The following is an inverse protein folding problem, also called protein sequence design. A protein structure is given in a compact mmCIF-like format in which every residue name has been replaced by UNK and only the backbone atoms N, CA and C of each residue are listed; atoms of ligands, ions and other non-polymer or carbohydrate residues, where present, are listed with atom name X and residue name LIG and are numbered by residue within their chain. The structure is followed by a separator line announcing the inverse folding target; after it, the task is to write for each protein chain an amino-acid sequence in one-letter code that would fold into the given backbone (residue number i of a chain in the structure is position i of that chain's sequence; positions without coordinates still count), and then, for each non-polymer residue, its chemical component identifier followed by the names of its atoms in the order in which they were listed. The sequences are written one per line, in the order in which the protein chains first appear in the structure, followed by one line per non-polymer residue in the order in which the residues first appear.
data_IF_059186009454
#
_entry.id   IF_059186009454
#
_cell.length_a   1.000
_cell.length_b   1.000
_cell.length_c   1.000
_cell.angle_alpha   90.00
_cell.angle_beta   90.00
_cell.angle_gamma   90.00
#
_symmetry.space_group_name_H-M   'P 1'
#
loop_
_entity.id
_entity.type
_entity.pdbx_description
1 polymer ?
#
# COMPACT_ATOMS: atom_id res chain seq x y z
N UNK A 1 6.88 10.97 6.01
CA UNK A 1 7.29 9.58 6.10
C UNK A 1 7.38 8.86 4.81
N UNK A 2 8.75 7.99 5.02
CA UNK A 2 9.14 7.62 3.21
C UNK A 2 8.03 6.31 3.09
N UNK A 3 8.89 5.73 1.43
CA UNK A 3 8.01 4.45 1.16
C UNK A 3 9.00 3.42 1.99
N UNK A 4 8.52 2.44 2.24
CA UNK A 4 8.75 1.40 2.87
C UNK A 4 9.12 0.04 2.27
N UNK A 5 10.23 -0.69 2.50
CA UNK A 5 10.74 -1.58 1.30
C UNK A 5 11.29 -2.22 2.28
N UNK A 6 11.28 -3.95 2.13
CA UNK A 6 11.54 -5.34 2.88
C UNK A 6 13.19 -6.14 1.56
N UNK A 7 14.12 -5.69 1.80
CA UNK A 7 15.08 -6.45 1.03
C UNK A 7 15.58 -7.96 1.95
N UNK A 8 15.26 -8.71 1.26
CA UNK A 8 15.72 -10.42 1.61
C UNK A 8 16.83 -10.51 0.64
N UNK A 9 18.20 -10.76 1.26
CA UNK A 9 19.25 -11.29 0.70
C UNK A 9 20.11 -11.53 1.63
N UNK A 10 20.96 -12.57 1.62
CA UNK A 10 22.13 -12.68 2.14
C UNK A 10 23.78 -12.44 1.55
N UNK A 11 23.18 -11.60 0.11
CA UNK A 11 24.24 -10.86 -0.62
C UNK A 11 24.64 -9.65 -0.20
N UNK A 12 25.83 -9.52 0.72
CA UNK A 12 26.33 -8.14 1.15
C UNK A 12 26.71 -6.92 0.15
N UNK A 13 27.26 -7.80 -1.23
CA UNK A 13 27.55 -6.78 -1.74
C UNK A 13 26.41 -6.30 -2.82
N UNK A 14 25.36 -7.07 -3.10
CA UNK A 14 23.85 -6.78 -3.41
C UNK A 14 23.29 -5.39 -2.30
N UNK A 15 23.28 -5.70 -1.24
CA UNK A 15 22.87 -4.74 0.18
C UNK A 15 23.74 -3.09 -0.39
N UNK A 16 24.68 -3.53 -0.15
CA UNK A 16 25.90 -2.44 -0.61
C UNK A 16 25.10 -1.49 -1.95
N UNK A 17 25.01 -2.33 -2.96
CA UNK A 17 24.24 -1.52 -3.97
C UNK A 17 22.99 -1.08 -4.03
N UNK A 18 22.29 -1.80 -3.31
CA UNK A 18 20.79 -1.46 -3.45
C UNK A 18 19.88 -0.38 -2.33
N UNK A 19 20.80 -1.03 -1.22
CA UNK A 19 20.60 0.25 -0.06
C UNK A 19 20.68 2.04 0.02
N UNK A 20 21.85 2.17 -0.55
CA UNK A 20 21.99 3.94 -0.68
C UNK A 20 20.89 4.07 -2.00
N UNK A 21 21.02 2.81 -3.20
CA UNK A 21 20.16 3.76 -4.39
C UNK A 21 18.36 4.11 -3.77
N UNK A 22 17.77 2.80 -3.05
CA UNK A 22 16.83 3.20 -2.28
C UNK A 22 16.47 4.59 -1.56
N UNK A 23 17.37 4.54 -0.88
CA UNK A 23 17.40 5.94 0.25
C UNK A 23 17.68 6.92 -0.42
N UNK A 24 18.26 6.96 -1.61
CA UNK A 24 18.17 8.85 -2.90
C UNK A 24 16.90 8.67 -3.17
N UNK A 25 15.54 7.79 -3.34
CA UNK A 25 15.05 8.02 -3.98
C UNK A 25 13.15 8.20 -2.44
N UNK A 26 14.06 8.00 -1.44
CA UNK A 26 13.29 8.17 -0.05
C UNK A 26 12.59 7.09 0.30
N UNK A 27 12.99 6.26 -0.02
CA UNK A 27 12.42 4.54 0.00
C UNK A 27 13.11 3.86 1.08
N UNK A 28 12.68 3.75 2.02
CA UNK A 28 13.56 3.30 4.19
C UNK A 28 13.57 2.24 3.44
N UNK A 29 14.84 1.08 3.67
CA UNK A 29 14.64 -0.45 3.46
C UNK A 29 15.04 -0.86 4.84
N UNK A 30 13.97 -1.96 5.18
CA UNK A 30 14.85 -3.13 5.85
C UNK A 30 15.12 -4.10 5.45
N UNK A 31 16.26 -4.51 6.11
CA UNK A 31 16.93 -5.35 6.12
C UNK A 31 17.18 -7.01 6.50
N UNK A 32 16.80 -8.26 5.50
CA UNK A 32 16.42 -9.40 6.18
C UNK A 32 17.29 -10.25 5.41
N UNK A 33 17.76 -11.34 6.16
CA UNK A 33 19.00 -12.63 5.39
C UNK A 33 18.26 -13.65 5.70
N UNK A 34 17.15 -13.66 5.93
CA UNK A 34 16.75 -15.58 6.55
C UNK A 34 15.29 -15.18 5.88
N UNK A 35 14.79 -16.63 5.00
CA UNK A 35 13.44 -16.69 4.18
C UNK A 35 12.30 -16.50 5.05
N UNK A 36 12.71 -17.35 6.65
CA UNK A 36 11.68 -17.77 7.72
C UNK A 36 11.40 -16.25 8.21
N UNK A 37 12.59 -15.43 8.89
CA UNK A 37 12.11 -14.22 9.49
C UNK A 37 10.75 -13.25 8.63
N UNK A 38 11.69 -13.33 7.24
CA UNK A 38 11.32 -12.45 5.93
C UNK A 38 9.58 -12.65 5.87
N UNK A 39 9.17 -13.99 5.93
CA UNK A 39 8.14 -14.11 6.30
C UNK A 39 7.14 -13.95 7.43
N UNK A 40 7.44 -13.61 8.31
CA UNK A 40 6.89 -13.40 9.63
C UNK A 40 6.77 -12.04 9.71
N UNK A 41 8.06 -10.96 9.10
CA UNK A 41 8.36 -10.02 8.79
C UNK A 41 6.91 -8.98 7.89
N UNK A 42 6.40 -9.98 6.96
CA UNK A 42 5.89 -10.08 6.30
C UNK A 42 4.07 -10.29 6.40
N UNK A 43 4.00 -10.86 7.57
CA UNK A 43 2.99 -11.22 8.22
C UNK A 43 2.24 -9.98 8.88
N UNK A 44 3.11 -9.66 10.01
CA UNK A 44 3.08 -8.59 10.84
C UNK A 44 3.16 -6.95 10.07
N UNK A 45 3.44 -6.74 9.36
CA UNK A 45 4.60 -5.32 8.72
C UNK A 45 4.00 -5.29 7.40
N UNK A 46 3.42 -3.94 6.57
CA UNK A 46 3.05 -3.42 5.74
C UNK A 46 4.26 -2.53 4.73
N UNK A 47 4.58 -3.00 4.11
CA UNK A 47 5.77 -2.61 2.81
C UNK A 47 5.26 -2.35 1.64
N UNK A 48 5.68 -1.34 1.15
CA UNK A 48 5.16 -0.73 -0.42
C UNK A 48 5.91 -1.66 -1.61
N UNK A 49 7.02 -1.51 -1.30
CA UNK A 49 7.55 -2.92 -1.99
C UNK A 49 8.62 -3.92 -1.03
N UNK A 50 8.74 -4.61 -2.04
CA UNK A 50 9.49 -6.21 -1.41
C UNK A 50 10.60 -6.72 -2.39
N UNK A 51 11.92 -6.93 -2.08
CA UNK A 51 12.74 -7.11 -2.97
C UNK A 51 13.11 -8.23 -2.61
N UNK A 52 13.62 -9.42 -3.45
CA UNK A 52 13.51 -10.64 -2.66
C UNK A 52 14.87 -11.18 -4.16
N UNK A 53 16.13 -11.74 -3.31
CA UNK A 53 16.73 -12.25 -4.05
C UNK A 53 16.56 -14.19 -4.03
N UNK A 54 15.91 -14.05 -5.73
CA UNK A 54 14.83 -15.24 -5.70
C UNK A 54 16.16 -16.41 -5.57
N UNK A 55 17.46 -16.51 -5.95
CA UNK A 55 18.36 -17.51 -6.79
C UNK A 55 19.06 -17.95 -5.66
N UNK A 56 19.81 -16.94 -4.84
CA UNK A 56 20.75 -16.72 -3.71
C UNK A 56 20.23 -17.02 -2.39
N UNK A 57 19.31 -16.82 -1.95
CA UNK A 57 18.24 -16.94 -0.92
C UNK A 57 17.46 -17.92 -1.11
N UNK A 58 18.19 -18.62 0.14
CA UNK A 58 17.14 -20.39 -0.15
C UNK A 58 16.00 -19.92 0.40
N UNK A 59 15.15 -20.29 -0.11
CA UNK A 59 13.84 -20.44 -0.39
C UNK A 59 13.71 -18.91 -0.77
N UNK A 60 13.60 -17.65 -1.62
CA UNK A 60 13.60 -17.00 -1.91
C UNK A 60 12.36 -17.36 -3.05
N UNK A 61 12.30 -17.58 -3.96
CA UNK A 61 11.38 -17.84 -5.01
C UNK A 61 10.23 -18.37 -4.46
N UNK A 62 10.19 -19.41 -3.27
CA UNK A 62 9.05 -19.61 -2.90
C UNK A 62 8.20 -18.55 -2.15
N UNK A 63 9.20 -17.99 -1.00
CA UNK A 63 8.82 -16.33 -0.79
C UNK A 63 8.11 -15.59 -1.17
N UNK A 64 8.37 -15.03 -2.31
CA UNK A 64 8.12 -14.40 -3.32
C UNK A 64 6.92 -14.76 -4.08
N UNK A 65 6.37 -16.24 -4.27
CA UNK A 65 4.90 -16.96 -4.61
C UNK A 65 4.14 -16.67 -3.16
N UNK A 66 4.67 -16.76 -2.12
CA UNK A 66 4.11 -16.89 -0.59
C UNK A 66 3.03 -14.90 -0.57
N UNK A 67 4.58 -14.39 -1.13
CA UNK A 67 3.63 -12.44 -0.46
C UNK A 67 2.31 -12.59 -1.09
N UNK A 68 1.95 -12.95 -2.16
CA UNK A 68 0.46 -13.25 -3.02
C UNK A 68 -0.53 -13.34 -2.49
N UNK A 69 -0.18 -13.96 -1.37
CA UNK A 69 -1.33 -14.55 -0.18
C UNK A 69 -1.25 -13.79 0.70
N UNK A 70 -0.43 -13.15 0.93
CA UNK A 70 -0.26 -12.29 2.52
C UNK A 70 -1.59 -11.18 2.39
N UNK A 71 -2.10 -11.20 3.89
CA UNK A 71 -2.54 -10.51 3.92
C UNK A 71 -2.86 -8.81 3.44
N UNK A 72 -1.60 -8.22 4.60
CA UNK A 72 -0.94 -7.15 4.45
C UNK A 72 -0.52 -6.31 2.74
N UNK A 73 0.59 -7.58 2.21
CA UNK A 73 1.07 -7.06 1.52
C UNK A 73 1.60 -7.46 0.24
N UNK A 74 0.44 -8.60 -0.26
CA UNK A 74 -0.06 -8.95 -1.64
C UNK A 74 -0.67 -8.28 -2.56
N UNK A 75 -0.07 -6.59 -2.66
CA UNK A 75 -0.48 -5.94 -3.55
C UNK A 75 0.96 -5.47 -3.29
N UNK A 76 1.80 -5.45 -2.89
CA UNK A 76 3.13 -4.95 -2.69
C UNK A 76 3.80 -5.02 -3.47
N UNK A 77 4.87 -3.96 -4.14
CA UNK A 77 5.43 -4.04 -5.54
C UNK A 77 6.79 -4.80 -5.28
N UNK A 78 6.47 -5.95 -5.61
CA UNK A 78 7.35 -7.16 -5.76
C UNK A 78 8.78 -7.19 -6.83
N UNK A 79 10.10 -7.19 -6.33
CA UNK A 79 11.07 -7.13 -7.35
C UNK A 79 11.61 -8.62 -6.49
N UNK A 80 11.94 -8.91 -8.17
CA UNK A 80 13.39 -10.56 -8.00
C UNK A 80 14.25 -10.31 -8.34
N UNK A 81 15.14 -10.37 -7.58
CA UNK A 81 16.73 -10.61 -8.23
C UNK A 81 16.74 -11.80 -8.76
N UNK A 82 17.93 -12.35 -9.91
CA UNK A 82 18.17 -12.98 -10.71
C UNK A 82 19.36 -13.09 -10.40
N UNK A 83 20.19 -14.82 -10.90
CA UNK A 83 21.83 -14.69 -11.16
C UNK A 83 21.38 -15.34 -12.75
N UNK A 84 20.88 -15.10 -13.31
CA UNK A 84 20.67 -15.36 -14.68
C UNK A 84 20.67 -17.24 -15.06
N UNK A 85 21.02 -18.17 -13.71
CA UNK A 85 21.25 -19.32 -13.71
C UNK A 85 20.08 -20.61 -13.34
N UNK A 86 19.57 -20.35 -12.71
CA UNK A 86 18.32 -20.89 -11.96
C UNK A 86 16.77 -20.17 -12.36
N UNK A 87 16.35 -19.14 -12.35
CA UNK A 87 15.64 -18.52 -12.17
C UNK A 87 14.61 -17.50 -13.68
N UNK A 88 14.33 -18.54 -14.34
CA UNK A 88 13.99 -17.07 -15.62
C UNK A 88 13.09 -15.75 -15.30
N UNK A 89 13.41 -15.02 -15.96
CA UNK A 89 12.47 -14.06 -15.82
C UNK A 89 10.67 -14.17 -16.31
N UNK A 90 10.53 -14.73 -16.83
CA UNK A 90 8.73 -15.31 -17.18
C UNK A 90 8.47 -16.25 -15.86
N UNK A 91 9.26 -17.24 -15.38
CA UNK A 91 9.38 -17.82 -14.06
C UNK A 91 8.94 -16.75 -13.06
N UNK A 92 9.52 -16.23 -12.78
CA UNK A 92 9.58 -15.02 -11.61
C UNK A 92 8.44 -13.91 -12.02
N UNK A 93 8.29 -13.47 -12.86
CA UNK A 93 6.64 -13.10 -13.02
C UNK A 93 5.46 -13.76 -12.89
N UNK A 94 6.22 -15.49 -13.57
CA UNK A 94 4.40 -16.21 -13.02
C UNK A 94 4.45 -15.96 -11.62
N UNK A 95 5.63 -16.23 -10.60
CA UNK A 95 5.46 -16.64 -9.28
C UNK A 95 5.25 -15.14 -8.34
N UNK A 96 4.49 -13.92 -9.37
CA UNK A 96 4.31 -12.23 -8.70
C UNK A 96 5.42 -11.52 -8.41
N UNK A 97 6.34 -11.83 -9.09
CA UNK A 97 7.11 -10.42 -9.25
C UNK A 97 6.50 -9.18 -10.40
N UNK A 98 6.96 -7.94 -9.94
CA UNK A 98 6.18 -6.95 -10.79
C UNK A 98 7.48 -6.41 -11.72
N UNK A 99 8.31 -6.93 -10.89
CA UNK A 99 9.81 -6.44 -11.62
C UNK A 99 10.76 -7.14 -11.42
N UNK A 100 12.19 -7.32 -12.25
CA UNK A 100 13.32 -8.17 -12.51
C UNK A 100 14.46 -7.28 -12.16
N UNK A 101 15.13 -7.95 -11.45
CA UNK A 101 16.27 -7.40 -11.18
C UNK A 101 17.58 -8.47 -12.21
N UNK A 102 18.43 -8.28 -13.07
CA UNK A 102 19.94 -9.30 -13.17
C UNK A 102 20.81 -9.10 -12.49
N UNK A 103 21.59 -10.06 -11.55
CA UNK A 103 22.88 -9.91 -11.55
C UNK A 103 23.60 -10.07 -12.40
N UNK A 104 24.70 -9.44 -12.58
CA UNK A 104 25.50 -8.45 -11.96
C UNK A 104 24.25 -6.88 -11.46
N UNK A 105 24.24 -6.58 -10.32
CA UNK A 105 23.14 -5.00 -10.08
C UNK A 105 24.04 -3.95 -10.74
N UNK A 106 24.32 -3.00 -11.62
CA UNK A 106 24.86 -1.64 -10.97
C UNK A 106 23.84 -0.62 -10.60
N UNK A 107 24.23 0.25 -9.62
CA UNK A 107 23.33 1.12 -9.13
C UNK A 107 22.52 1.88 -10.03
N UNK A 108 23.39 1.92 -11.22
CA UNK A 108 22.36 2.93 -12.61
C UNK A 108 20.78 2.16 -12.86
N UNK A 109 21.31 0.12 -13.00
CA UNK A 109 20.24 -0.33 -13.51
C UNK A 109 19.14 -0.48 -12.46
N UNK A 110 19.82 -0.73 -11.32
CA UNK A 110 18.47 -0.46 -9.91
C UNK A 110 18.02 0.69 -9.39
N UNK A 111 18.40 2.09 -10.18
CA UNK A 111 18.18 3.33 -9.72
C UNK A 111 16.86 3.16 -11.18
N UNK A 112 17.36 2.86 -12.26
CA UNK A 112 16.04 2.46 -13.09
C UNK A 112 15.05 2.16 -12.41
N UNK A 113 14.87 0.65 -12.49
CA UNK A 113 13.97 -0.01 -12.06
C UNK A 113 13.24 0.69 -10.88
N UNK A 114 13.92 0.66 -9.89
CA UNK A 114 13.30 1.91 -8.91
C UNK A 114 12.14 2.56 -9.38
N UNK A 115 13.13 3.81 -9.84
CA UNK A 115 12.24 5.13 -10.80
C UNK A 115 11.00 4.57 -11.31
N UNK A 116 11.22 3.34 -12.14
CA UNK A 116 10.32 2.83 -12.70
C UNK A 116 8.64 2.78 -12.19
N UNK A 117 9.31 2.14 -10.85
CA UNK A 117 8.06 1.16 -9.74
C UNK A 117 7.37 2.76 -8.50
N UNK A 118 8.07 3.59 -8.65
CA UNK A 118 7.73 4.22 -7.86
C UNK A 118 6.29 4.84 -7.87
N UNK A 119 5.53 5.10 -9.22
CA UNK A 119 3.74 5.42 -9.39
C UNK A 119 3.70 3.95 -8.37
N UNK A 120 3.84 2.57 -8.81
CA UNK A 120 2.80 1.21 -8.36
C UNK A 120 3.20 1.27 -7.42
N UNK A 121 4.25 1.56 -6.20
CA UNK A 121 4.25 1.63 -4.71
C UNK A 121 3.26 3.38 -4.09
N UNK A 122 3.32 4.10 -4.74
CA UNK A 122 2.89 5.08 -4.15
C UNK A 122 1.34 5.25 -4.05
N UNK A 123 0.90 4.61 -5.39
CA UNK A 123 -0.50 3.72 -5.74
C UNK A 123 -0.70 2.97 -4.61
N UNK A 124 0.55 1.90 -4.56
CA UNK A 124 -0.23 0.66 -2.84
C UNK A 124 0.03 1.79 -1.85
N UNK A 125 0.54 2.45 -1.48
CA UNK A 125 0.60 3.27 -0.36
C UNK A 125 -1.03 4.00 0.16
N UNK A 126 -1.26 4.97 -1.39
CA UNK A 126 -2.48 5.15 -1.08
C UNK A 126 -3.61 4.35 -0.65
N UNK A 127 -3.87 2.95 -1.02
CA UNK A 127 -4.98 2.25 -0.93
C UNK A 127 -4.50 1.96 0.94
N UNK A 128 -3.91 1.88 1.65
CA UNK A 128 -3.34 1.62 2.50
C UNK A 128 -3.77 3.15 3.86
N UNK A 129 -3.06 4.10 2.89
CA UNK A 129 -3.45 5.60 3.72
C UNK A 129 -4.75 5.67 4.58
N UNK A 130 -4.63 6.07 5.71
CA UNK A 130 -5.92 6.18 6.56
C UNK A 130 -5.70 7.61 7.07
N UNK A 131 -6.46 8.58 7.00
CA UNK A 131 -6.75 10.24 7.34
C UNK A 131 -7.44 9.88 8.54
N UNK A 132 -6.59 10.09 9.60
CA UNK A 132 -7.38 10.52 11.15
C UNK A 132 -8.17 12.03 10.52
N UNK A 133 -9.44 11.31 10.79
CA UNK A 133 -10.59 12.61 10.47
C UNK A 133 -11.82 12.36 11.94
N UNK A 134 -12.32 13.23 12.07
CA UNK A 134 -13.34 13.61 13.24
C UNK A 134 -14.62 14.63 12.46
N UNK A 135 -15.40 13.25 11.62
CA UNK A 135 -16.43 14.02 11.74
C UNK A 135 -17.61 13.06 11.51
N UNK A 136 -18.91 13.80 11.92
CA UNK A 136 -20.34 13.15 12.30
C UNK A 136 -20.67 13.10 10.78
N UNK A 137 -21.21 11.38 10.96
CA UNK A 137 -21.72 10.47 9.90
C UNK A 137 -22.68 10.15 10.22
N UNK A 138 -23.95 9.67 9.68
CA UNK A 138 -24.94 9.56 9.34
C UNK A 138 -25.23 7.96 8.71
N UNK A 139 -25.48 6.82 9.47
CA UNK A 139 -25.46 5.35 9.13
C UNK A 139 -27.08 5.21 9.73
N UNK A 140 -27.15 5.14 7.96
CA UNK A 140 -29.04 4.73 7.33
C UNK A 140 -28.74 3.04 7.25
N UNK A 141 -29.16 2.26 8.19
CA UNK A 141 -29.69 1.02 8.21
C UNK A 141 -31.01 0.51 8.76
N UNK A 142 -31.79 -0.69 7.46
CA UNK A 142 -33.50 -1.15 7.97
C UNK A 142 -34.10 0.25 8.55
N UNK A 143 -34.26 1.14 7.81
CA UNK A 143 -34.99 2.88 7.87
C UNK A 143 -34.23 3.33 9.46
N UNK A 144 -33.61 2.72 10.05
CA UNK A 144 -33.44 3.19 10.88
C UNK A 144 -31.85 4.29 10.55
N UNK A 145 -31.75 5.97 11.41
CA UNK A 145 -30.60 6.85 11.38
C UNK A 145 -30.00 6.79 12.88
N UNK A 146 -28.39 6.28 12.79
CA UNK A 146 -27.62 6.53 13.82
C UNK A 146 -26.80 7.49 13.14
N UNK A 147 -26.20 8.13 14.30
CA UNK A 147 -25.16 9.31 14.31
C UNK A 147 -23.92 8.42 15.17
N UNK A 148 -22.89 8.85 13.93
CA UNK A 148 -21.50 7.93 14.58
C UNK A 148 -20.55 9.29 14.07
N UNK A 149 -19.46 9.21 15.20
CA UNK A 149 -18.02 9.49 14.63
C UNK A 149 -17.38 8.92 13.85
N UNK A 150 -16.67 9.75 12.95
CA UNK A 150 -15.42 9.07 11.97
C UNK A 150 -14.10 8.78 12.83
N UNK A 151 -13.29 8.11 13.27
CA UNK A 151 -11.67 8.20 13.27
C UNK A 151 -10.72 8.08 12.20
N UNK A 152 -10.98 7.52 11.63
CA UNK A 152 -10.03 7.63 9.88
C UNK A 152 -10.87 7.58 9.04
N UNK A 153 -10.58 7.82 7.89
CA UNK A 153 -10.98 7.71 6.36
C UNK A 153 -9.76 7.24 5.33
N UNK A 154 -10.69 6.34 4.39
CA UNK A 154 -9.46 6.30 3.21
C UNK A 154 -10.15 6.15 1.91
N UNK A 155 -9.23 5.95 0.60
CA UNK A 155 -10.31 5.74 -0.23
C UNK A 155 -11.22 4.55 -0.53
N UNK A 156 -11.14 3.20 0.18
CA UNK A 156 -12.03 2.25 0.05
C UNK A 156 -13.04 1.85 0.94
N UNK A 157 -12.99 3.12 2.33
CA UNK A 157 -13.72 3.08 3.35
C UNK A 157 -13.46 4.11 4.38
N UNK A 158 -14.12 4.10 6.01
CA UNK A 158 -14.08 4.31 7.01
C UNK A 158 -13.79 3.91 8.15
N UNK A 159 -13.55 3.96 9.09
CA UNK A 159 -13.72 4.00 10.35
C UNK A 159 -14.70 4.51 11.31
N UNK A 160 -15.14 4.29 12.50
CA UNK A 160 -16.65 4.92 12.75
C UNK A 160 -16.61 4.08 14.20
N UNK A 161 -16.67 5.25 15.33
CA UNK A 161 -17.01 4.95 16.56
C UNK A 161 -18.63 4.75 16.77
N UNK A 162 -19.48 3.95 17.09
CA UNK A 162 -20.55 3.78 16.93
C UNK A 162 -21.17 3.39 18.60
N UNK A 163 -22.18 3.58 18.87
CA UNK A 163 -22.85 3.36 20.16
C UNK A 163 -23.51 2.01 20.29
N UNK A 164 -24.09 1.73 19.16
CA UNK A 164 -24.40 0.23 19.43
C UNK A 164 -23.39 -0.28 18.54
N UNK A 165 -23.29 -1.72 18.39
CA UNK A 165 -22.12 -2.64 17.73
C UNK A 165 -23.54 -2.97 16.28
N UNK A 166 -22.41 -3.06 15.34
CA UNK A 166 -23.51 -3.55 14.12
C UNK A 166 -22.73 -4.82 13.59
N UNK A 167 -23.60 -5.78 13.01
CA UNK A 167 -22.91 -7.10 12.94
C UNK A 167 -22.25 -6.75 11.33
N UNK A 168 -21.18 -7.89 11.39
CA UNK A 168 -20.24 -8.21 10.60
C UNK A 168 -21.13 -7.96 9.33
N UNK A 169 -21.26 -7.63 7.84
CA UNK A 169 -21.80 -8.06 6.60
C UNK A 169 -23.10 -6.96 6.55
N UNK A 170 -23.42 -6.31 8.04
CA UNK A 170 -24.86 -5.34 7.60
C UNK A 170 -23.93 -4.26 6.33
N UNK A 171 -24.89 -3.83 5.83
CA UNK A 171 -24.71 -2.87 4.32
C UNK A 171 -25.66 -1.49 4.64
N UNK A 172 -25.30 -0.59 5.71
CA UNK A 172 -25.87 0.47 5.74
C UNK A 172 -25.13 1.63 4.80
N UNK A 173 -26.03 2.33 4.33
CA UNK A 173 -25.70 3.55 3.62
C UNK A 173 -25.58 4.81 4.44
N UNK A 174 -23.93 5.22 3.98
CA UNK A 174 -23.39 6.21 4.95
C UNK A 174 -23.55 7.76 4.38
N UNK A 175 -23.85 8.89 4.47
CA UNK A 175 -23.90 10.10 4.30
C UNK A 175 -22.86 10.91 5.33
N UNK A 176 -22.04 11.85 4.71
CA UNK A 176 -20.96 12.83 5.84
C UNK A 176 -20.92 13.56 4.93
N UNK A 177 -19.94 14.73 5.00
CA UNK A 177 -18.94 16.05 4.46
C UNK A 177 -17.71 16.04 4.61
N UNK A 178 -16.57 16.15 3.89
CA UNK A 178 -15.20 16.02 4.50
C UNK A 178 -15.11 17.30 4.72
N UNK A 179 -14.55 17.51 5.41
CA UNK A 179 -14.22 18.84 6.54
C UNK A 179 -13.17 19.46 5.12
N UNK A 180 -13.33 20.88 5.42
CA UNK A 180 -12.56 21.83 4.41
C UNK A 180 -12.82 21.61 2.95
N UNK A 181 -14.10 21.03 2.52
CA UNK A 181 -14.68 21.03 1.26
C UNK A 181 -16.32 20.76 0.97
N UNK A 182 -16.68 21.16 0.05
CA UNK A 182 -17.87 21.14 -0.19
C UNK A 182 -18.12 19.97 -0.37
N UNK A 183 -17.47 18.86 -0.43
CA UNK A 183 -18.41 17.27 -0.89
C UNK A 183 -18.72 16.90 0.30
N UNK A 184 -20.05 16.16 -0.38
CA UNK A 184 -21.11 15.59 0.37
C UNK A 184 -21.21 14.02 -0.09
N UNK A 185 -21.15 13.13 0.84
CA UNK A 185 -20.74 11.52 0.23
C UNK A 185 -22.15 10.99 0.43
N UNK A 186 -22.46 10.34 0.20
CA UNK A 186 -23.69 9.45 0.61
C UNK A 186 -23.56 8.17 -0.52
N UNK A 187 -23.05 7.14 0.00
CA UNK A 187 -22.25 5.79 -0.26
C UNK A 187 -23.09 4.42 0.33
N UNK A 188 -23.10 3.21 -0.37
CA UNK A 188 -23.45 2.04 -0.02
C UNK A 188 -22.54 2.08 0.50
N UNK A 189 -22.52 0.97 1.85
CA UNK A 189 -21.28 0.52 2.53
C UNK A 189 -21.42 -1.26 2.93
N UNK A 190 -20.87 -2.19 3.63
CA UNK A 190 -20.57 -3.24 3.91
C UNK A 190 -19.38 -2.99 5.59
N UNK A 191 -20.42 -3.15 6.23
CA UNK A 191 -19.27 -3.25 8.11
C UNK A 191 -18.59 -4.70 7.71
N UNK A 192 -17.33 -4.34 7.34
CA UNK A 192 -15.83 -5.59 7.09
C UNK A 192 -15.76 -5.74 8.65
N UNK A 193 -15.49 -5.05 9.75
CA UNK A 193 -15.33 -5.58 10.74
C UNK A 193 -15.90 -4.78 11.94
N UNK A 194 -16.20 -5.31 13.01
CA UNK A 194 -16.75 -4.22 14.22
C UNK A 194 -15.95 -5.34 15.53
N UNK A 195 -15.79 -4.32 16.79
CA UNK A 195 -15.10 -4.81 17.93
C UNK A 195 -16.26 -4.26 19.46
N UNK A 196 -15.97 -5.18 20.39
CA UNK A 196 -16.73 -4.68 21.38
C UNK A 196 -16.89 -3.51 22.52
N UNK A 197 -15.84 -2.30 21.39
CA UNK A 197 -16.15 -1.17 22.48
C UNK A 197 -16.56 -0.40 21.05
N UNK A 198 -17.72 -0.62 20.50
CA UNK A 198 -18.10 0.51 19.29
C UNK A 198 -17.29 0.74 18.48
N UNK A 199 -16.21 0.67 17.97
CA UNK A 199 -15.70 0.58 17.09
C UNK A 199 -15.94 -0.29 15.66
N UNK A 200 -16.37 0.29 14.14
CA UNK A 200 -16.09 -0.25 13.26
C UNK A 200 -15.62 0.12 11.72
N UNK A 201 -15.30 -0.48 11.13
CA UNK A 201 -14.54 0.14 10.17
C UNK A 201 -15.48 -0.95 8.73
N UNK A 202 -16.15 0.44 7.75
CA UNK A 202 -17.04 -0.12 6.87
C UNK A 202 -16.21 0.38 5.50
N UNK A 203 -16.55 -0.69 4.64
CA UNK A 203 -16.17 -0.13 2.98
C UNK A 203 -16.99 -0.16 2.19
N UNK A 204 -16.62 0.85 1.41
CA UNK A 204 -17.50 1.84 0.14
C UNK A 204 -17.75 0.66 -0.78
N UNK A 205 -18.88 0.91 -1.00
CA UNK A 205 -19.31 0.35 -2.48
C UNK A 205 -20.03 1.16 -3.36
N UNK A 206 -20.06 1.12 -4.30
CA UNK A 206 -20.67 2.03 -5.80
C UNK A 206 -20.42 3.74 -5.60
N UNK A 207 -19.08 3.99 -5.32
CA UNK A 207 -18.83 5.98 -4.93
C UNK A 207 -18.80 6.16 -6.30
N UNK A 208 -19.64 6.94 -6.61
CA UNK A 208 -19.59 7.77 -7.42
C UNK A 208 -18.73 8.13 -8.06
N UNK A 209 -17.95 8.49 -9.12
CA UNK A 209 -16.57 8.40 -10.03
C UNK A 209 -16.01 10.01 -9.70
N UNK A 210 -17.36 11.07 -9.67
CA UNK A 210 -16.91 12.58 -9.55
C UNK A 210 -16.58 12.39 -7.85
N UNK A 211 -17.04 11.75 -7.29
CA UNK A 211 -17.16 11.77 -5.84
C UNK A 211 -15.95 11.32 -5.46
N UNK A 212 -15.39 10.09 -5.92
CA UNK A 212 -14.60 9.62 -6.00
C UNK A 212 -13.14 10.56 -6.14
N UNK A 213 -12.90 10.56 -7.56
CA UNK A 213 -11.74 11.75 -7.65
C UNK A 213 -11.69 12.81 -6.45
N UNK A 214 -12.72 13.25 -5.97
CA UNK A 214 -12.75 14.25 -5.19
C UNK A 214 -12.45 14.21 -3.83
N UNK A 215 -12.71 12.82 -3.11
CA UNK A 215 -11.96 12.15 -2.54
C UNK A 215 -10.69 11.75 -2.22
N UNK A 216 -9.87 11.16 -3.44
CA UNK A 216 -8.85 11.07 -3.71
C UNK A 216 -7.74 12.08 -3.92
N UNK A 217 -8.64 13.15 -4.22
CA UNK A 217 -7.71 14.44 -4.24
C UNK A 217 -7.36 14.91 -2.57
N UNK A 218 -8.65 15.18 -2.27
CA UNK A 218 -8.07 15.33 -0.60
C UNK A 218 -7.71 14.61 0.39
N UNK A 219 -7.43 13.29 -0.14
CA UNK A 219 -6.93 12.44 0.87
C UNK A 219 -5.00 12.51 -0.10
N UNK A 220 -5.27 12.92 -1.06
CA UNK A 220 -3.48 13.12 -1.68
C UNK A 220 -3.20 14.53 -1.41
N UNK A 221 -3.79 15.50 -1.02
CA UNK A 221 -3.42 16.48 0.01
C UNK A 221 -2.94 16.40 0.99
N UNK A 222 -3.30 15.74 2.09
CA UNK A 222 -3.39 15.33 3.59
C UNK A 222 -2.31 13.94 3.74
N UNK A 223 -2.03 13.71 2.32
CA UNK A 223 -1.01 12.66 2.27
C UNK A 223 0.58 13.56 2.14
N UNK A 224 0.52 14.45 1.15
CA UNK A 224 1.14 15.35 0.94
C UNK A 224 1.34 16.11 2.16
N UNK A 225 1.02 16.47 3.15
CA UNK A 225 0.86 17.17 4.58
C UNK A 225 1.66 16.75 5.33
N UNK A 226 1.39 14.65 4.98
CA UNK A 226 2.16 13.97 6.25
C UNK A 226 3.66 13.54 5.71
N UNK A 227 3.58 13.85 4.33
CA UNK A 227 4.73 13.32 2.81
C UNK A 227 5.40 14.97 1.98
N UNK A 228 5.94 15.71 2.51
CA UNK A 228 5.99 16.75 1.80
C UNK A 228 6.81 15.97 0.65
N UNK A 229 6.65 16.74 -0.78
CA UNK A 229 7.37 16.21 -1.96
C UNK A 229 7.06 15.06 -2.59
N UNK A 230 6.23 14.30 -2.13
CA UNK A 230 5.41 12.99 -3.22
C UNK A 230 4.79 13.76 -4.33
N UNK A 231 4.08 14.74 -4.79
CA UNK A 231 3.69 15.42 -5.58
C UNK A 231 4.80 15.66 -6.76
N UNK A 232 5.99 16.54 -6.01
CA UNK A 232 7.09 17.00 -7.10
C UNK A 232 8.07 15.75 -7.29
N UNK A 233 8.17 14.73 -6.41
CA UNK A 233 8.85 13.65 -7.13
C UNK A 233 8.06 12.85 -8.04
N UNK A 234 6.67 12.59 -7.95
CA UNK A 234 5.89 12.36 -9.36
C UNK A 234 5.96 13.31 -10.66
N UNK A 235 5.81 14.38 -10.14
CA UNK A 235 6.19 15.12 -12.00
C UNK A 235 7.41 15.09 -12.37
N UNK A 236 8.39 15.31 -11.61
CA UNK A 236 9.88 15.12 -11.94
C UNK A 236 10.30 13.91 -12.84
N UNK A 237 9.47 12.46 -12.09
CA UNK A 237 9.42 10.99 -12.53
C UNK A 237 8.93 11.36 -14.41
N UNK A 238 7.47 11.92 -14.28
CA UNK A 238 7.06 11.78 -15.27
C UNK A 238 7.24 12.69 -16.26
N UNK A 239 8.64 13.52 -16.18
CA UNK A 239 9.12 14.79 -17.24
C UNK A 239 10.32 14.07 -17.57
N UNK A 240 10.70 12.95 -16.78
CA UNK A 240 12.16 12.35 -17.17
C UNK A 240 11.83 11.09 -18.37
N UNK A 241 10.38 10.37 -17.94
CA UNK A 241 9.84 9.66 -18.67
C UNK A 241 9.68 9.79 -20.24
N UNK A 242 9.61 10.83 -20.59
CA UNK A 242 9.02 11.75 -21.60
C UNK A 242 9.97 11.75 -22.33
N UNK A 243 11.75 12.15 -22.03
CA UNK A 243 12.75 12.12 -22.70
C UNK A 243 13.48 10.76 -23.01
#
# INVERSE_FOLDING_TARGET
MTLESLLLSQDQDLVRVLRPTLEKLSIDVEICNETRAGADILITDKFDAVIVDCDDLTGGLALLQGLRNTPSNKNSVAFAILNGKRTTTQEAFGMGANFVLQKPISGLNASRCFHAALNFMLKERRRYFRQPVKMQVKVLLDGKTLTATSTNISEGGIALMLHEALPKGAAPRLKFSLPGTNLHLEVESEVAWSNVKGLAGFRFHGVPKSSQMELEQWLDERMEQDFPGSKERLAAIESDTKR
#
